data_IF_624096457100
#
_entry.id   IF_624096457100
#
_cell.length_a   1.000
_cell.length_b   1.000
_cell.length_c   1.000
_cell.angle_alpha   90.00
_cell.angle_beta   90.00
_cell.angle_gamma   90.00
#
_symmetry.space_group_name_H-M   'P 1'
#
loop_
_entity.id
_entity.type
_entity.pdbx_description
1 polymer ?
#
# COMPACT_ATOMS: atom_id res chain seq x y z
N UNK A 1 50.15 42.81 -3.85
CA UNK A 1 49.40 42.08 -4.63
C UNK A 1 48.37 41.50 -3.83
N UNK A 2 46.77 41.96 -3.69
CA UNK A 2 45.81 41.45 -3.14
C UNK A 2 45.40 40.11 -4.04
N UNK A 3 44.70 39.11 -3.52
CA UNK A 3 44.09 37.75 -3.73
C UNK A 3 43.00 37.52 -3.44
N UNK A 4 41.80 38.50 -4.21
CA UNK A 4 40.62 37.50 -3.93
C UNK A 4 39.17 37.12 -2.99
N UNK A 5 38.60 37.97 -3.15
CA UNK A 5 36.81 37.80 -2.51
C UNK A 5 36.44 36.32 -2.64
N UNK A 6 35.96 35.16 -2.11
CA UNK A 6 34.89 34.64 -1.91
C UNK A 6 33.75 34.50 -1.26
N UNK A 7 32.57 34.89 -1.91
CA UNK A 7 31.29 34.63 -0.90
C UNK A 7 30.97 33.27 -0.40
N UNK A 8 30.07 33.63 0.64
CA UNK A 8 29.45 32.45 1.54
C UNK A 8 28.86 31.08 0.87
N UNK A 9 29.45 30.17 1.39
CA UNK A 9 28.63 28.52 1.13
C UNK A 9 27.62 28.67 2.08
N UNK A 10 26.09 28.46 1.69
CA UNK A 10 24.91 28.23 2.48
C UNK A 10 24.94 26.72 3.08
N UNK A 11 25.19 26.96 4.52
CA UNK A 11 24.65 25.83 5.45
C UNK A 11 23.09 25.26 5.54
N UNK A 12 23.40 24.10 4.47
CA UNK A 12 22.28 23.60 4.10
C UNK A 12 21.51 22.24 5.69
N UNK A 13 20.37 23.46 6.44
CA UNK A 13 20.35 23.08 7.75
C UNK A 13 19.51 21.06 7.02
N UNK A 14 19.74 20.24 8.00
CA UNK A 14 19.07 19.13 7.87
C UNK A 14 17.78 19.02 9.05
N UNK A 15 16.30 19.88 8.11
CA UNK A 15 15.19 19.27 8.93
C UNK A 15 14.93 17.91 9.13
N UNK A 16 15.39 17.15 9.58
CA UNK A 16 14.85 15.83 10.11
C UNK A 16 14.21 15.68 11.05
N UNK A 17 13.18 16.31 11.65
CA UNK A 17 12.27 15.44 12.66
C UNK A 17 11.80 14.39 12.48
N UNK A 18 12.81 13.53 13.08
CA UNK A 18 12.16 12.19 13.07
C UNK A 18 11.01 11.72 14.48
N UNK A 19 10.28 11.20 13.39
CA UNK A 19 9.02 10.69 14.38
C UNK A 19 9.07 9.70 14.88
N UNK A 20 9.34 9.46 15.96
CA UNK A 20 10.13 9.02 17.40
C UNK A 20 7.69 9.17 17.44
N UNK A 21 7.45 7.78 16.98
CA UNK A 21 6.14 7.32 17.54
C UNK A 21 6.25 5.87 17.34
N UNK A 22 6.50 5.06 19.23
CA UNK A 22 6.19 3.78 18.92
C UNK A 22 4.89 4.05 19.01
N UNK A 23 4.04 3.71 17.90
CA UNK A 23 2.61 2.98 17.46
C UNK A 23 3.04 1.36 17.34
N UNK A 24 2.51 0.46 18.02
CA UNK A 24 2.17 -1.01 17.43
C UNK A 24 2.30 -0.85 16.08
N UNK A 25 3.39 -1.82 15.47
CA UNK A 25 3.51 -1.88 14.17
C UNK A 25 1.97 -3.27 13.77
N UNK A 26 0.78 -3.26 14.06
CA UNK A 26 0.23 -3.93 14.22
C UNK A 26 -0.26 -4.04 12.45
N UNK A 27 -0.42 -5.49 12.09
CA UNK A 27 -0.94 -5.54 10.61
C UNK A 27 -2.32 -6.84 10.99
N UNK A 28 -3.23 -6.30 10.22
CA UNK A 28 -4.65 -6.82 10.18
C UNK A 28 -4.96 -7.77 8.66
N UNK A 29 -5.14 -8.94 8.63
CA UNK A 29 -6.07 -9.28 7.14
C UNK A 29 -7.43 -8.91 7.50
N UNK A 30 -8.27 -8.55 7.01
CA UNK A 30 -9.66 -8.73 6.70
C UNK A 30 -10.03 -9.16 5.71
N UNK A 31 -11.31 -10.45 5.62
CA UNK A 31 -11.07 -11.03 4.49
C UNK A 31 -12.63 -11.12 4.04
N UNK A 32 -13.30 -10.99 2.81
CA UNK A 32 -14.64 -11.41 2.66
C UNK A 32 -14.83 -12.75 2.82
N UNK A 33 -13.65 -13.78 2.46
CA UNK A 33 -13.67 -15.15 2.23
C UNK A 33 -12.65 -15.84 2.90
N UNK A 34 -12.40 -16.57 3.51
CA UNK A 34 -11.17 -17.90 3.89
C UNK A 34 -11.00 -18.64 1.97
N UNK A 35 -10.26 -18.45 1.08
CA UNK A 35 -10.05 -18.95 0.16
C UNK A 35 -8.47 -19.60 0.16
N UNK A 36 -8.13 -20.08 -1.28
CA UNK A 36 -6.67 -20.49 -1.37
C UNK A 36 -5.64 -19.05 -2.35
N UNK A 37 -6.75 -17.82 -2.47
CA UNK A 37 -5.74 -16.78 -2.60
C UNK A 37 -5.91 -15.54 -1.56
N UNK A 38 -5.41 -15.92 -0.12
CA UNK A 38 -5.61 -15.61 0.77
C UNK A 38 -3.83 -15.67 1.77
N UNK A 39 -2.61 -15.11 0.83
CA UNK A 39 -1.74 -15.08 1.55
C UNK A 39 -1.12 -15.26 3.17
N UNK A 40 -2.34 -14.70 3.83
CA UNK A 40 -2.00 -14.36 4.75
C UNK A 40 -1.95 -15.64 5.83
N UNK A 41 -2.56 -17.13 5.34
CA UNK A 41 -2.33 -17.88 6.09
C UNK A 41 -1.46 -18.98 5.96
N UNK A 42 -0.35 -18.19 5.03
CA UNK A 42 0.73 -19.05 4.10
C UNK A 42 2.03 -18.66 4.88
N UNK A 43 1.73 -18.02 5.99
CA UNK A 43 2.85 -17.24 7.24
C UNK A 43 2.64 -18.09 8.68
N UNK A 44 3.60 -19.02 8.62
CA UNK A 44 3.61 -19.84 10.11
C UNK A 44 4.54 -18.36 11.08
N UNK A 45 4.12 -17.73 11.14
CA UNK A 45 4.88 -16.42 12.28
C UNK A 45 3.59 -15.31 12.31
N UNK A 46 2.37 -15.90 11.22
CA UNK A 46 1.58 -14.62 11.19
C UNK A 46 0.45 -15.61 12.52
N UNK A 47 -0.32 -14.72 13.29
CA UNK A 47 -1.18 -15.24 14.35
C UNK A 47 -2.52 -15.51 13.69
N UNK A 48 -3.30 -16.71 13.15
CA UNK A 48 -4.03 -16.82 12.60
C UNK A 48 -5.49 -15.83 13.19
N UNK A 49 -5.59 -15.48 14.84
CA UNK A 49 -6.20 -14.48 15.24
C UNK A 49 -6.15 -13.16 14.70
N UNK A 50 -5.22 -12.66 13.70
CA UNK A 50 -5.29 -11.40 13.80
C UNK A 50 -6.04 -11.63 11.71
N UNK A 51 -6.67 -12.42 11.70
CA UNK A 51 -7.20 -12.70 10.71
C UNK A 51 -8.99 -12.42 11.15
N UNK A 52 -9.44 -11.46 10.13
CA UNK A 52 -11.40 -11.39 10.65
C UNK A 52 -11.60 -11.65 9.05
N UNK A 53 -13.29 -11.28 9.34
CA UNK A 53 -14.13 -11.53 8.59
C UNK A 53 -14.31 -9.72 7.89
N UNK A 54 -14.54 -9.48 6.79
CA UNK A 54 -14.75 -7.96 6.40
C UNK A 54 -15.64 -7.47 7.16
N UNK A 55 -16.54 -7.55 8.14
CA UNK A 55 -17.37 -7.31 9.04
C UNK A 55 -16.87 -6.31 10.40
N UNK A 56 -15.55 -6.90 10.31
CA UNK A 56 -14.83 -6.17 11.48
C UNK A 56 -14.23 -4.85 10.64
N UNK A 57 -14.20 -4.79 9.37
CA UNK A 57 -13.69 -3.71 9.42
C UNK A 57 -14.49 -2.29 8.98
N UNK A 58 -13.87 -1.59 10.19
CA UNK A 58 -14.53 -0.43 10.86
C UNK A 58 -14.51 1.21 10.35
N UNK A 59 -15.99 1.43 10.55
CA UNK A 59 -16.34 3.03 10.14
C UNK A 59 -15.61 3.72 10.72
N UNK A 60 -14.61 3.96 11.73
CA UNK A 60 -13.68 4.30 12.39
C UNK A 60 -12.47 4.42 11.91
N UNK A 61 -11.90 4.76 10.82
CA UNK A 61 -11.03 4.33 10.31
C UNK A 61 -9.48 4.47 10.85
N UNK A 62 -9.60 5.18 12.21
CA UNK A 62 -9.13 5.50 12.80
C UNK A 62 -8.10 4.67 13.64
N UNK A 63 -8.92 3.52 13.88
CA UNK A 63 -8.77 2.44 14.96
C UNK A 63 -8.14 0.78 13.67
N UNK A 64 -8.03 1.28 12.68
CA UNK A 64 -7.34 0.76 11.53
C UNK A 64 -5.71 0.47 12.00
N UNK A 65 -5.62 -1.07 12.40
CA UNK A 65 -4.16 -1.11 12.00
C UNK A 65 -3.37 -0.33 11.35
N UNK A 66 -1.60 -0.50 11.53
CA UNK A 66 -1.14 0.56 10.38
C UNK A 66 -0.75 0.22 8.99
N UNK A 67 -1.04 -1.05 8.77
CA UNK A 67 -1.02 -1.67 7.82
C UNK A 67 -2.81 -2.70 7.88
N UNK A 68 -3.56 -2.76 6.53
CA UNK A 68 -4.59 -3.86 6.76
C UNK A 68 -4.88 -4.06 5.23
N UNK A 69 -4.98 -5.67 5.58
CA UNK A 69 -4.66 -6.22 4.00
C UNK A 69 -6.41 -6.43 4.16
N UNK A 70 -6.96 -6.15 3.03
CA UNK A 70 -8.39 -6.99 2.91
C UNK A 70 -8.44 -7.47 1.50
N UNK A 71 -8.76 -8.83 1.30
CA UNK A 71 -9.01 -9.64 0.22
C UNK A 71 -10.64 -10.22 -0.22
N UNK A 72 -11.09 -10.19 -0.80
CA UNK A 72 -12.79 -10.23 -1.51
C UNK A 72 -12.74 -11.93 -1.55
N UNK A 73 -14.44 -12.26 -1.50
CA UNK A 73 -13.99 -13.39 -2.14
C UNK A 73 -14.28 -13.64 -3.47
N UNK A 74 -14.16 -15.48 -3.91
CA UNK A 74 -14.20 -15.32 -5.68
C UNK A 74 -15.01 -14.57 -6.63
N UNK A 75 -15.88 -14.06 -6.22
CA UNK A 75 -16.80 -13.47 -6.88
C UNK A 75 -16.84 -11.97 -7.10
N UNK A 76 -16.46 -10.95 -5.94
CA UNK A 76 -15.78 -9.54 -5.39
C UNK A 76 -14.48 -9.74 -5.54
N UNK A 77 -13.29 -10.71 -5.54
CA UNK A 77 -12.19 -10.08 -6.33
C UNK A 77 -12.27 -10.10 -8.09
N UNK A 78 -13.34 -10.73 -8.43
CA UNK A 78 -13.19 -10.67 -9.96
C UNK A 78 -12.76 -12.18 -10.78
N UNK A 79 -12.52 -13.36 -10.10
CA UNK A 79 -12.45 -14.71 -10.21
C UNK A 79 -13.68 -15.10 -11.02
N UNK A 80 -14.33 -15.37 -10.03
CA UNK A 80 -15.82 -16.35 -10.92
C UNK A 80 -16.98 -15.19 -10.91
N UNK A 81 -16.68 -13.98 -11.21
CA UNK A 81 -18.11 -13.18 -11.33
C UNK A 81 -17.20 -11.71 -12.17
N UNK A 82 -18.23 -10.99 -13.11
CA UNK A 82 -17.84 -9.89 -14.01
C UNK A 82 -17.10 -9.14 -13.09
N UNK A 83 -15.76 -8.30 -13.74
CA UNK A 83 -15.63 -7.07 -13.29
C UNK A 83 -16.68 -5.84 -12.93
N UNK A 84 -17.72 -5.98 -12.74
CA UNK A 84 -19.20 -4.87 -12.70
C UNK A 84 -19.41 -5.22 -11.03
N UNK A 85 -18.85 -6.83 -11.10
CA UNK A 85 -19.10 -7.08 -9.71
C UNK A 85 -18.44 -7.04 -8.21
N UNK A 86 -17.41 -6.63 -9.26
CA UNK A 86 -15.88 -6.37 -8.39
C UNK A 86 -16.02 -5.34 -7.74
N UNK A 87 -16.02 -4.41 -9.16
CA UNK A 87 -16.04 -2.97 -8.78
C UNK A 87 -17.31 -2.12 -7.74
N UNK A 88 -18.53 -2.96 -8.42
CA UNK A 88 -19.61 -2.41 -7.26
C UNK A 88 -19.05 -2.93 -5.83
N UNK A 89 -19.05 -3.95 -5.67
CA UNK A 89 -18.63 -4.71 -4.04
C UNK A 89 -17.36 -3.25 -3.76
N UNK A 90 -16.52 -3.30 -4.83
CA UNK A 90 -15.15 -2.17 -4.20
C UNK A 90 -15.86 -1.33 -3.51
N UNK A 91 -17.03 -0.60 -4.47
CA UNK A 91 -17.51 1.18 -3.88
C UNK A 91 -18.03 0.67 -2.90
N UNK A 92 -19.00 -0.22 -2.52
CA UNK A 92 -20.14 -0.21 -1.77
C UNK A 92 -18.92 -0.72 -0.30
N UNK A 93 -17.70 -1.35 0.01
CA UNK A 93 -17.11 -1.76 1.07
C UNK A 93 -15.79 -0.27 1.33
N UNK A 94 -15.34 -0.29 0.38
CA UNK A 94 -13.79 0.78 0.60
C UNK A 94 -13.95 2.16 0.23
N UNK A 95 -15.00 2.48 -0.83
CA UNK A 95 -15.20 4.08 -0.95
C UNK A 95 -15.27 5.04 0.29
N UNK A 96 -15.94 4.43 1.20
CA UNK A 96 -15.88 5.82 2.65
C UNK A 96 -14.40 5.49 3.01
N UNK A 97 -13.60 4.45 2.72
CA UNK A 97 -12.02 4.29 3.14
C UNK A 97 -11.59 5.20 2.49
N UNK A 98 -11.75 5.21 0.79
CA UNK A 98 -10.69 5.91 -0.15
C UNK A 98 -10.66 7.51 0.21
N UNK A 99 -12.30 8.14 0.46
CA UNK A 99 -13.39 9.09 0.78
C UNK A 99 -11.87 9.95 2.03
N UNK A 100 -11.62 8.92 2.86
CA UNK A 100 -11.34 9.61 4.40
C UNK A 100 -9.65 9.61 4.10
N UNK A 101 -8.78 8.31 3.70
CA UNK A 101 -7.86 8.69 2.79
C UNK A 101 -7.08 10.00 2.65
N UNK A 102 -7.93 10.78 1.31
CA UNK A 102 -7.84 12.03 0.93
C UNK A 102 -7.50 13.06 2.20
N UNK A 103 -8.06 12.87 3.62
CA UNK A 103 -8.12 14.13 4.21
C UNK A 103 -7.14 13.41 5.41
N UNK A 104 -7.11 12.49 5.51
CA UNK A 104 -5.83 11.43 6.32
C UNK A 104 -4.53 11.23 5.51
N UNK A 105 -3.27 11.33 6.51
CA UNK A 105 -1.89 10.62 5.88
C UNK A 105 -2.51 9.30 5.77
N UNK A 106 -3.13 8.56 4.92
CA UNK A 106 -3.58 7.39 4.62
C UNK A 106 -3.83 6.91 3.28
N UNK A 107 -3.39 5.50 2.88
CA UNK A 107 -3.35 5.08 1.48
C UNK A 107 -4.38 3.92 1.30
N UNK A 108 -5.08 3.87 0.01
CA UNK A 108 -6.10 2.56 -0.24
C UNK A 108 -4.72 2.48 -1.42
N UNK A 109 -4.45 1.41 -1.67
CA UNK A 109 -3.61 0.20 -2.55
C UNK A 109 -4.36 -1.13 -3.22
N UNK A 110 -4.74 -0.81 -3.91
CA UNK A 110 -5.37 -1.92 -5.01
C UNK A 110 -4.71 -2.39 -5.65
N UNK A 111 -4.41 -3.71 -5.70
CA UNK A 111 -4.08 -4.69 -7.01
C UNK A 111 -4.25 -5.80 -7.19
N UNK A 112 -4.02 -6.50 -7.97
CA UNK A 112 -4.69 -7.86 -8.25
C UNK A 112 -3.17 -8.97 -8.48
N UNK A 113 -3.57 -9.96 -8.18
CA UNK A 113 -2.29 -11.29 -7.45
C UNK A 113 -1.75 -11.64 -9.41
N UNK A 114 -2.66 -11.49 -10.26
CA UNK A 114 -2.53 -12.36 -11.69
C UNK A 114 -3.44 -11.81 -12.74
N UNK A 115 -2.91 -11.69 -13.96
CA UNK A 115 -3.78 -11.40 -15.21
C UNK A 115 -4.90 -12.51 -15.84
N UNK A 116 -5.41 -12.58 -16.50
CA UNK A 116 -6.21 -13.47 -17.10
C UNK A 116 -5.46 -14.63 -17.79
N UNK A 117 -4.29 -14.63 -17.74
CA UNK A 117 -3.23 -15.59 -18.16
C UNK A 117 -3.14 -15.53 -20.01
N UNK A 118 -3.36 -14.05 -19.95
CA UNK A 118 -3.07 -14.08 -21.85
C UNK A 118 -2.24 -12.53 -21.95
N UNK A 119 -1.33 -12.09 -20.92
CA UNK A 119 -0.66 -10.82 -21.26
C UNK A 119 0.41 -10.93 -20.34
N UNK A 120 1.49 -11.79 -20.25
CA UNK A 120 2.60 -11.19 -19.74
C UNK A 120 2.50 -11.54 -17.81
N UNK A 121 1.31 -11.59 -17.02
CA UNK A 121 1.00 -10.96 -15.99
C UNK A 121 0.89 -9.61 -16.03
N UNK A 122 0.00 -8.70 -16.59
CA UNK A 122 0.33 -7.37 -16.43
C UNK A 122 -1.09 -6.66 -15.84
N UNK A 123 -1.07 -6.69 -14.65
CA UNK A 123 -2.17 -6.45 -13.88
C UNK A 123 -2.56 -5.27 -13.24
N UNK A 124 -3.77 -4.23 -13.03
CA UNK A 124 -3.98 -3.32 -12.43
C UNK A 124 -3.18 -3.02 -10.68
N UNK A 125 -2.84 -1.97 -10.94
CA UNK A 125 -2.51 -0.99 -9.59
C UNK A 125 -2.81 -0.17 -9.62
N UNK A 126 -3.09 0.36 -8.37
CA UNK A 126 -3.87 1.81 -7.89
C UNK A 126 -3.26 2.49 -6.86
N UNK A 127 -2.91 3.52 -6.57
CA UNK A 127 -2.76 4.07 -5.67
C UNK A 127 -3.27 5.58 -4.95
N UNK A 128 -4.39 5.47 -3.71
CA UNK A 128 -4.90 6.73 -4.11
C UNK A 128 -4.94 7.02 -2.27
N UNK A 129 -4.76 8.28 -2.01
CA UNK A 129 -4.99 8.96 -0.94
C UNK A 129 -3.80 10.00 -1.05
N UNK A 130 -3.95 10.93 0.44
CA UNK A 130 -3.23 12.22 0.88
C UNK A 130 -2.06 12.01 -0.18
N UNK A 131 -1.21 11.53 -0.05
CA UNK A 131 0.49 11.27 -0.40
C UNK A 131 0.21 11.19 -2.04
N UNK A 132 -0.53 10.71 -2.60
CA UNK A 132 -0.35 10.41 -4.00
C UNK A 132 -0.79 11.45 -4.84
N UNK A 133 -0.10 12.13 -5.90
CA UNK A 133 -0.16 12.80 -6.54
C UNK A 133 -1.39 12.89 -7.06
N UNK A 134 -2.78 13.31 -7.19
CA UNK A 134 -3.77 12.92 -8.54
C UNK A 134 -3.32 12.63 -9.57
N UNK A 135 -3.86 12.05 -10.85
CA UNK A 135 -3.72 11.58 -12.22
C UNK A 135 -1.92 11.16 -11.95
N UNK A 136 -1.44 11.42 -11.62
CA UNK A 136 0.25 10.47 -11.43
C UNK A 136 -0.17 9.37 -12.33
N UNK A 137 0.77 8.83 -13.64
CA UNK A 137 1.35 7.86 -13.14
C UNK A 137 2.78 7.53 -13.70
N UNK A 138 3.24 6.31 -13.66
CA UNK A 138 4.56 5.45 -13.95
C UNK A 138 4.61 5.09 -15.27
N UNK A 139 5.75 5.10 -15.94
CA UNK A 139 6.27 4.16 -17.11
C UNK A 139 6.80 3.22 -16.63
N UNK A 140 7.37 3.41 -15.36
CA UNK A 140 8.28 1.82 -15.08
C UNK A 140 7.87 0.28 -14.91
N UNK A 141 8.53 -0.21 -14.59
CA UNK A 141 8.02 -1.45 -14.38
C UNK A 141 8.08 -2.00 -13.63
N UNK A 142 6.87 -2.16 -12.71
CA UNK A 142 7.27 -2.77 -11.05
C UNK A 142 6.48 -4.35 -10.95
N UNK A 143 6.89 -5.22 -9.99
CA UNK A 143 5.77 -6.43 -9.70
C UNK A 143 5.65 -6.22 -8.15
N UNK A 144 4.89 -7.41 -7.21
CA UNK A 144 4.66 -7.42 -6.19
C UNK A 144 5.88 -7.30 -4.78
N UNK A 145 7.24 -7.37 -5.29
CA UNK A 145 7.67 -7.37 -4.50
C UNK A 145 8.67 -5.58 -4.45
N UNK A 146 8.51 -4.81 -4.76
CA UNK A 146 8.50 -3.84 -5.46
C UNK A 146 6.94 -3.05 -4.49
N UNK A 147 5.53 -3.64 -4.84
CA UNK A 147 4.95 -3.38 -3.82
C UNK A 147 5.55 -3.34 -2.09
N UNK A 148 5.74 -4.45 -2.32
CA UNK A 148 6.41 -4.90 -0.88
C UNK A 148 7.60 -3.84 -0.18
N UNK A 149 8.27 -3.92 -0.76
CA UNK A 149 9.54 -2.67 -0.77
C UNK A 149 8.78 -1.17 -0.77
N UNK A 150 8.47 -0.56 -1.19
CA UNK A 150 7.01 0.68 -1.08
C UNK A 150 7.03 0.18 0.26
N UNK A 151 5.64 0.02 0.50
CA UNK A 151 5.55 -0.56 2.62
C UNK A 151 6.44 -0.13 3.12
N UNK A 152 7.52 -1.34 3.08
CA UNK A 152 8.61 -1.91 4.10
C UNK A 152 9.34 -0.08 4.41
N UNK A 153 9.58 0.88 3.18
CA UNK A 153 10.52 1.58 3.39
C UNK A 153 9.41 2.76 3.90
N UNK A 154 8.10 3.27 3.39
CA UNK A 154 7.56 3.76 4.18
C UNK A 154 7.13 3.97 6.01
N UNK A 155 7.27 2.70 6.03
CA UNK A 155 7.17 2.62 7.34
C UNK A 155 8.75 2.02 8.20
N UNK A 156 9.80 2.29 7.53
CA UNK A 156 10.95 1.88 8.00
C UNK A 156 11.31 0.50 8.43
N UNK A 157 11.14 -0.69 7.92
CA UNK A 157 10.92 -1.91 8.23
C UNK A 157 12.66 -2.57 7.63
N UNK A 158 13.01 -3.54 8.11
CA UNK A 158 13.56 -4.49 7.04
C UNK A 158 12.61 -5.24 5.72
N UNK A 159 13.86 -5.06 5.01
CA UNK A 159 13.25 -5.86 3.70
C UNK A 159 13.30 -7.36 3.36
N UNK A 160 11.78 -7.58 3.61
CA UNK A 160 12.14 -9.33 3.56
C UNK A 160 12.10 -9.78 2.06
N UNK A 161 12.49 -11.09 2.74
CA UNK A 161 13.00 -11.64 0.88
C UNK A 161 12.89 -11.16 -0.41
N UNK A 162 13.13 -11.32 -1.31
CA UNK A 162 12.96 -10.65 -2.87
C UNK A 162 12.78 -9.40 -2.79
N UNK A 163 12.04 -8.40 -1.68
CA UNK A 163 11.86 -6.89 -1.42
C UNK A 163 13.09 -6.40 -1.15
N UNK A 164 14.52 -6.95 -0.60
CA UNK A 164 15.57 -6.89 -0.35
C UNK A 164 16.53 -6.11 -1.75
N UNK A 165 15.90 -6.96 -2.82
CA UNK A 165 16.53 -6.62 -4.60
C UNK A 165 15.64 -5.67 -4.97
N UNK A 166 14.45 -5.46 -4.16
CA UNK A 166 13.66 -4.60 -5.36
C UNK A 166 13.61 -3.54 -5.27
N UNK A 167 12.42 -2.58 -5.82
CA UNK A 167 12.80 -0.85 -5.97
C UNK A 167 11.56 -0.54 -5.11
N UNK A 168 11.24 0.86 -4.71
CA UNK A 168 10.17 1.27 -4.65
C UNK A 168 9.31 1.89 -5.48
N UNK A 169 8.43 2.58 -5.28
CA UNK A 169 7.37 2.81 -5.90
C UNK A 169 7.88 4.58 -6.62
N UNK A 170 7.64 5.31 -7.36
CA UNK A 170 8.25 5.99 -7.69
C UNK A 170 7.36 7.17 -8.59
N UNK A 171 7.64 8.62 -8.79
CA UNK A 171 7.03 9.51 -9.61
C UNK A 171 5.38 9.43 -9.37
N UNK A 172 4.84 9.10 -8.40
CA UNK A 172 3.53 9.31 -8.30
C UNK A 172 3.36 9.74 -6.90
N UNK A 173 4.30 10.51 -6.12
CA UNK A 173 3.57 10.80 -4.90
C UNK A 173 3.80 12.61 -5.09
N UNK A 174 2.83 12.67 -3.81
CA UNK A 174 2.69 14.56 -3.40
C UNK A 174 3.92 14.87 -3.08
N UNK A 175 4.89 15.59 -2.82
CA UNK A 175 5.86 15.96 -2.07
C UNK A 175 5.60 16.61 -1.18
#
# INVERSE_FOLDING_TARGET
MPATSASPSAAVSPSSQRIRRSRRREVTALAGAFGLANPWFGFSNVSTGSAHTLDAFPSDFSKLPTVSFVVPNLCSDMHDCSVSTGDTWLKNHLKSYADWAWTHNSLLLLTFDEDNRLSGNRIPTVLYGRPVQPGSTSSTTYNHYDVLRTLEDMYGTSHAGHAADAKDISGIWAG
#
